data_IF_768895592748
#
_entry.id   IF_768895592748
#
_cell.length_a   1.000
_cell.length_b   1.000
_cell.length_c   1.000
_cell.angle_alpha   90.00
_cell.angle_beta   90.00
_cell.angle_gamma   90.00
#
_symmetry.space_group_name_H-M   'P 1'
#
loop_
_entity.id
_entity.type
_entity.pdbx_description
1 polymer ?
#
# COMPACT_ATOMS: atom_id res chain seq x y z
N UNK A 1 -9.94 -3.61 16.65
CA UNK A 1 -9.24 -3.32 17.25
C UNK A 1 -8.02 -2.74 16.80
N UNK A 2 -7.92 -1.39 17.06
CA UNK A 2 -6.93 -0.54 16.62
C UNK A 2 -5.33 -0.90 16.29
N UNK A 3 -5.23 -1.14 15.11
CA UNK A 3 -3.59 -1.74 14.49
C UNK A 3 -2.44 -1.20 15.04
N UNK A 4 -2.90 0.51 15.65
CA UNK A 4 -1.29 1.10 16.30
C UNK A 4 -1.38 0.18 17.56
N UNK A 5 -2.20 -0.39 17.76
CA UNK A 5 -2.09 -1.19 19.72
C UNK A 5 -1.09 -1.88 19.14
N UNK A 6 -0.73 -2.54 18.06
CA UNK A 6 0.34 -3.91 17.49
C UNK A 6 1.58 -3.48 17.92
N UNK A 7 2.58 -3.66 18.97
CA UNK A 7 4.07 -3.09 18.86
C UNK A 7 4.56 -3.79 17.86
N UNK A 8 4.24 -5.11 16.95
CA UNK A 8 5.25 -5.62 16.24
C UNK A 8 4.80 -4.98 14.61
N UNK A 9 3.51 -4.24 14.80
CA UNK A 9 3.32 -3.79 13.79
C UNK A 9 3.98 -2.51 13.83
N UNK A 10 4.05 -1.51 14.67
CA UNK A 10 4.70 0.06 15.03
C UNK A 10 6.67 -0.47 14.29
N UNK A 11 7.16 -1.19 15.13
CA UNK A 11 8.42 -1.68 15.45
C UNK A 11 8.75 -1.87 13.55
N UNK A 12 7.81 -2.39 13.43
CA UNK A 12 8.06 -2.93 11.73
C UNK A 12 7.90 -1.69 10.90
N UNK A 13 7.12 -0.55 10.97
CA UNK A 13 6.56 0.68 10.30
C UNK A 13 7.99 1.24 11.18
N UNK A 14 8.38 1.85 12.54
CA UNK A 14 9.43 2.39 12.34
C UNK A 14 10.52 1.97 11.93
N UNK A 15 11.15 0.91 11.90
CA UNK A 15 12.27 0.27 11.44
C UNK A 15 12.54 0.95 9.96
N UNK A 16 11.25 0.36 8.85
CA UNK A 16 11.41 0.64 7.36
C UNK A 16 11.45 2.45 7.58
N UNK A 17 10.89 3.06 8.23
CA UNK A 17 11.04 4.58 7.95
C UNK A 17 12.43 5.09 8.32
N UNK A 18 12.92 4.32 9.32
CA UNK A 18 14.59 5.07 10.08
C UNK A 18 15.62 4.71 8.91
N UNK A 19 15.58 3.67 8.58
CA UNK A 19 16.41 2.42 7.56
C UNK A 19 16.33 2.54 5.91
N UNK A 20 15.15 2.44 5.84
CA UNK A 20 15.28 2.17 4.19
C UNK A 20 14.73 3.51 3.27
N UNK A 21 14.21 4.58 4.27
CA UNK A 21 13.89 5.90 3.41
C UNK A 21 14.99 6.38 2.55
N UNK A 22 16.17 6.41 3.23
CA UNK A 22 17.32 6.79 2.50
C UNK A 22 18.25 6.02 2.11
N UNK A 23 18.05 4.69 2.24
CA UNK A 23 19.12 3.90 1.76
C UNK A 23 19.82 4.23 0.19
N UNK A 24 18.16 4.47 -0.69
CA UNK A 24 19.10 4.64 -1.91
C UNK A 24 20.26 6.05 -2.25
N UNK A 25 20.12 7.34 -1.20
CA UNK A 25 20.78 8.47 -0.88
C UNK A 25 22.13 7.57 -0.15
N UNK A 26 22.51 6.79 0.49
CA UNK A 26 23.45 6.80 1.02
C UNK A 26 24.59 5.23 1.10
N UNK A 27 23.75 4.41 0.22
CA UNK A 27 24.51 3.69 -0.32
C UNK A 27 24.83 3.15 -1.88
N UNK A 28 26.20 2.92 -2.10
CA UNK A 28 27.22 2.61 -3.18
C UNK A 28 26.14 1.51 -4.25
N UNK A 29 26.17 2.17 -5.45
CA UNK A 29 25.87 1.02 -6.32
C UNK A 29 25.80 -0.21 -6.38
N UNK A 30 27.10 -1.24 -5.75
CA UNK A 30 27.29 -2.51 -5.70
C UNK A 30 26.59 -2.85 -4.35
N UNK A 31 26.20 -2.19 -3.34
CA UNK A 31 25.21 -2.38 -2.01
C UNK A 31 23.38 -2.29 -2.67
N UNK A 32 23.41 -1.04 -3.80
CA UNK A 32 21.89 -1.42 -4.37
C UNK A 32 22.13 -2.63 -4.78
N UNK A 33 22.94 -3.15 -6.04
CA UNK A 33 23.01 -4.44 -6.01
C UNK A 33 22.54 -5.60 -5.66
N UNK A 34 23.30 -5.67 -4.30
CA UNK A 34 22.99 -6.68 -3.56
C UNK A 34 22.13 -6.81 -2.52
N UNK A 35 21.36 -5.63 -2.74
CA UNK A 35 20.21 -5.16 -2.19
C UNK A 35 18.62 -5.97 -2.84
N UNK A 36 19.30 -5.40 -3.98
CA UNK A 36 18.05 -5.85 -5.01
C UNK A 36 17.81 -7.15 -5.27
N UNK A 37 19.19 -8.15 -4.91
CA UNK A 37 19.18 -9.60 -5.49
C UNK A 37 18.39 -10.28 -4.22
N UNK A 38 18.95 -9.19 -2.92
CA UNK A 38 18.02 -9.81 -1.53
C UNK A 38 17.17 -9.89 -1.67
N UNK A 39 16.31 -8.80 -2.01
CA UNK A 39 14.89 -8.72 -2.27
C UNK A 39 13.96 -8.97 -3.40
N UNK A 40 14.28 -9.36 -4.34
CA UNK A 40 13.93 -10.21 -5.93
C UNK A 40 13.95 -11.63 -5.05
N UNK A 41 14.91 -12.14 -4.43
CA UNK A 41 14.89 -13.71 -3.97
C UNK A 41 13.70 -13.88 -2.71
N UNK A 42 13.56 -12.65 -1.80
CA UNK A 42 13.12 -12.47 -0.79
C UNK A 42 11.28 -12.42 -1.43
N UNK A 43 11.00 -11.48 -2.28
CA UNK A 43 9.37 -11.94 -2.64
C UNK A 43 9.23 -12.71 -3.20
N UNK A 44 10.10 -13.50 -4.44
CA UNK A 44 9.92 -14.74 -4.84
C UNK A 44 9.70 -15.57 -4.44
N UNK A 45 10.71 -15.99 -3.16
CA UNK A 45 10.07 -17.30 -2.27
C UNK A 45 8.12 -16.66 -1.34
N UNK A 46 8.52 -16.02 -1.44
CA UNK A 46 6.87 -15.26 -0.56
C UNK A 46 5.79 -15.36 -1.92
N UNK A 47 6.16 -15.14 -3.10
CA UNK A 47 4.64 -15.24 -4.17
C UNK A 47 4.72 -16.73 -4.02
N UNK A 48 5.65 -17.53 -4.19
CA UNK A 48 5.42 -18.85 -4.36
C UNK A 48 4.65 -19.62 -3.16
N UNK A 49 4.48 -18.88 -2.00
CA UNK A 49 3.41 -19.36 -1.17
C UNK A 49 1.92 -18.84 -1.66
N UNK A 50 1.96 -18.44 -2.26
CA UNK A 50 0.73 -17.49 -2.84
C UNK A 50 -0.31 -18.24 -3.80
N UNK A 51 -1.46 -18.72 -3.81
CA UNK A 51 -1.62 -19.92 -5.29
C UNK A 51 -1.56 -19.54 -6.22
N UNK A 52 -1.92 -18.03 -6.71
CA UNK A 52 -1.66 -17.18 -7.51
C UNK A 52 -0.41 -18.06 -8.23
N UNK A 53 0.32 -17.22 -7.55
CA UNK A 53 2.35 -17.36 -8.50
C UNK A 53 2.36 -18.62 -7.92
N UNK A 54 2.34 -19.62 -7.07
CA UNK A 54 2.60 -20.93 -6.96
C UNK A 54 2.16 -21.44 -7.97
N UNK A 55 1.09 -21.69 -9.08
CA UNK A 55 0.69 -22.81 -10.14
C UNK A 55 1.11 -21.65 -11.28
N UNK A 56 1.32 -20.76 -11.43
CA UNK A 56 2.02 -19.77 -12.53
C UNK A 56 3.94 -20.22 -12.72
N UNK A 57 4.41 -20.37 -11.54
CA UNK A 57 5.62 -20.22 -11.65
C UNK A 57 5.85 -21.77 -11.99
N UNK A 58 4.84 -23.10 -11.51
CA UNK A 58 5.00 -23.94 -11.51
C UNK A 58 4.88 -24.36 -13.25
N UNK A 59 3.91 -23.85 -13.61
CA UNK A 59 3.56 -24.14 -14.99
C UNK A 59 4.66 -23.64 -15.72
N UNK A 60 5.47 -22.50 -15.59
CA UNK A 60 6.80 -22.02 -16.17
C UNK A 60 7.87 -23.03 -15.73
N UNK A 61 7.82 -24.01 -15.25
CA UNK A 61 8.83 -25.14 -15.05
C UNK A 61 9.92 -24.44 -13.12
N UNK A 62 9.80 -23.51 -12.77
CA UNK A 62 10.47 -22.70 -12.20
C UNK A 62 9.90 -22.49 -10.43
N UNK A 63 11.15 -23.02 -9.58
CA UNK A 63 10.81 -22.68 -8.04
C UNK A 63 11.79 -21.31 -7.85
N UNK A 64 11.85 -21.03 -6.49
CA UNK A 64 12.16 -20.23 -5.92
C UNK A 64 13.81 -19.89 -5.95
N UNK A 65 14.67 -21.28 -6.36
CA UNK A 65 15.74 -21.42 -5.99
C UNK A 65 16.75 -21.16 -7.84
N UNK A 66 15.63 -21.37 -8.34
CA UNK A 66 16.08 -20.86 -9.92
C UNK A 66 15.86 -19.29 -10.19
N UNK A 67 16.29 -18.52 -9.16
CA UNK A 67 15.99 -16.63 -8.91
C UNK A 67 17.39 -16.98 -8.06
N UNK A 68 18.32 -16.00 -8.72
CA UNK A 68 19.79 -16.18 -7.84
C UNK A 68 20.24 -14.63 -8.03
N UNK A 69 19.19 -13.81 -8.47
CA UNK A 69 19.47 -12.56 -8.53
C UNK A 69 18.07 -11.36 -9.23
N UNK A 70 18.30 -10.39 -8.85
CA UNK A 70 17.64 -9.35 -10.32
C UNK A 70 17.19 -9.53 -11.75
N UNK A 71 18.88 -9.87 -12.25
CA UNK A 71 18.46 -10.72 -13.24
C UNK A 71 17.87 -11.70 -13.89
N UNK A 72 17.70 -12.51 -13.08
CA UNK A 72 16.52 -13.48 -13.39
C UNK A 72 14.91 -13.16 -13.37
N UNK A 73 14.88 -11.96 -13.31
CA UNK A 73 13.41 -11.11 -13.17
C UNK A 73 12.65 -12.04 -14.24
N UNK A 74 13.80 -11.83 -15.71
CA UNK A 74 13.03 -12.07 -16.88
C UNK A 74 12.74 -13.33 -17.25
N UNK A 75 13.06 -14.40 -15.95
CA UNK A 75 12.24 -16.09 -16.23
C UNK A 75 11.18 -16.00 -16.10
N UNK A 76 10.59 -14.67 -14.67
CA UNK A 76 9.30 -14.79 -13.91
C UNK A 76 8.07 -14.39 -15.29
N UNK A 77 7.40 -15.24 -15.07
CA UNK A 77 5.93 -15.56 -16.21
C UNK A 77 5.00 -14.12 -15.67
N UNK A 78 5.07 -13.52 -16.56
CA UNK A 78 4.19 -11.73 -16.35
C UNK A 78 2.47 -12.02 -15.73
N UNK A 79 2.22 -11.56 -14.73
CA UNK A 79 1.11 -11.78 -13.82
C UNK A 79 0.20 -10.59 -15.22
N UNK A 80 -0.88 -11.15 -15.36
CA UNK A 80 -1.87 -10.11 -16.29
C UNK A 80 -2.92 -9.65 -15.10
N UNK A 81 -3.87 -8.53 -15.40
CA UNK A 81 -5.22 -7.85 -14.98
C UNK A 81 -5.72 -9.02 -15.30
N UNK A 82 -5.88 -10.27 -15.93
CA UNK A 82 -6.89 -11.32 -15.54
C UNK A 82 -6.48 -11.95 -14.88
N UNK A 83 -5.44 -12.26 -14.97
CA UNK A 83 -4.63 -13.57 -13.36
C UNK A 83 -5.46 -13.18 -12.30
N UNK A 84 -5.11 -11.77 -11.84
CA UNK A 84 -5.23 -11.26 -10.70
C UNK A 84 -7.04 -11.06 -10.36
N UNK A 85 -8.00 -10.67 -11.33
CA UNK A 85 -9.25 -10.99 -11.35
C UNK A 85 -10.04 -12.45 -11.11
N UNK A 86 -9.07 -13.31 -12.21
CA UNK A 86 -9.60 -14.91 -11.69
C UNK A 86 -8.78 -15.40 -10.14
N UNK A 87 -7.88 -14.99 -9.56
CA UNK A 87 -7.58 -15.58 -8.83
C UNK A 87 -8.25 -14.63 -7.11
N UNK A 88 -8.82 -13.12 -7.30
CA UNK A 88 -9.28 -12.74 -6.31
C UNK A 88 -10.61 -13.74 -5.64
N UNK A 89 -10.88 -13.27 -4.19
CA UNK A 89 -10.32 -12.60 -3.70
C UNK A 89 -9.18 -14.09 -3.02
N UNK A 90 -9.66 -15.42 -3.28
CA UNK A 90 -8.67 -15.75 -2.25
C UNK A 90 -7.13 -17.01 -2.32
N UNK A 91 -7.12 -16.46 -3.95
CA UNK A 91 -5.54 -17.02 -4.42
C UNK A 91 -4.51 -16.07 -4.87
N UNK A 92 -5.07 -14.98 -3.97
CA UNK A 92 -4.34 -13.55 -4.00
C UNK A 92 -3.17 -13.65 -2.82
N UNK A 93 -3.61 -14.73 -1.34
CA UNK A 93 -3.19 -14.53 -0.21
C UNK A 93 -2.68 -15.63 0.07
N UNK A 94 -1.43 -16.28 0.82
CA UNK A 94 -1.03 -17.62 1.31
C UNK A 94 -1.98 -18.22 1.71
N UNK A 95 -1.88 -19.34 1.56
CA UNK A 95 -2.96 -20.43 2.00
C UNK A 95 -2.40 -20.16 4.49
N UNK A 96 -3.65 -20.40 4.63
CA UNK A 96 -3.37 -20.40 6.32
C UNK A 96 -3.07 -18.78 6.39
N UNK A 97 -2.79 -17.91 6.01
CA UNK A 97 -2.62 -16.28 6.24
C UNK A 97 -3.84 -15.65 7.14
N UNK A 98 -4.03 -15.58 8.46
CA UNK A 98 -5.34 -14.57 8.75
C UNK A 98 -5.04 -13.59 8.39
N UNK A 99 -6.42 -13.05 7.54
CA UNK A 99 -6.53 -11.84 6.78
C UNK A 99 -7.67 -10.73 7.80
N UNK A 100 -7.11 -11.49 8.94
CA UNK A 100 -8.27 -10.60 10.18
C UNK A 100 -7.56 -9.42 10.34
N UNK A 101 -8.75 -8.00 10.01
CA UNK A 101 -7.99 -6.84 9.52
C UNK A 101 -7.48 -6.00 8.48
N UNK A 102 -7.55 -7.15 7.32
CA UNK A 102 -7.02 -6.31 6.16
C UNK A 102 -8.64 -5.86 5.12
N UNK A 103 -8.43 -4.71 4.51
CA UNK A 103 -9.21 -4.04 3.86
C UNK A 103 -9.20 -4.44 2.58
N UNK A 104 -10.10 -5.24 1.53
CA UNK A 104 -10.22 -5.32 0.41
C UNK A 104 -10.39 -4.13 -0.40
N UNK A 105 -9.70 -4.15 -1.41
CA UNK A 105 -10.01 -2.63 -2.21
C UNK A 105 -10.19 -2.72 -4.22
N UNK A 106 -10.54 -2.36 -4.44
CA UNK A 106 -11.26 -2.57 -5.93
C UNK A 106 -10.39 -1.23 -6.58
N UNK A 107 -10.07 -1.81 -7.76
CA UNK A 107 -9.76 -0.74 -8.97
C UNK A 107 -11.41 -0.21 -9.38
N UNK A 108 -11.45 1.25 -9.32
CA UNK A 108 -12.75 1.98 -10.20
C UNK A 108 -13.25 1.13 -11.65
N UNK A 109 -12.39 0.86 -12.42
CA UNK A 109 -12.44 -0.47 -13.61
C UNK A 109 -13.79 0.04 -14.35
N UNK A 110 -13.55 0.99 -15.50
CA UNK A 110 -14.05 1.75 -16.47
C UNK A 110 -14.90 0.60 -17.62
N UNK A 111 -14.06 -0.23 -17.81
CA UNK A 111 -14.82 -1.24 -18.97
C UNK A 111 -14.67 -2.46 -18.35
N UNK A 112 -15.03 -3.03 -17.19
CA UNK A 112 -15.22 -4.57 -16.99
C UNK A 112 -14.90 -4.56 -15.47
N UNK A 113 -14.99 -5.62 -14.66
CA UNK A 113 -14.65 -6.05 -13.66
C UNK A 113 -13.81 -5.51 -13.06
N UNK A 114 -13.71 -5.36 -12.12
CA UNK A 114 -12.89 -5.05 -11.17
C UNK A 114 -11.62 -5.69 -10.81
N UNK A 115 -10.24 -5.14 -10.59
CA UNK A 115 -9.48 -5.82 -9.76
C UNK A 115 -9.35 -5.68 -8.08
N UNK A 116 -9.85 -6.56 -7.71
CA UNK A 116 -10.01 -6.48 -5.96
C UNK A 116 -8.81 -7.73 -5.87
N UNK A 117 -7.76 -6.82 -4.49
CA UNK A 117 -6.54 -6.63 -4.01
C UNK A 117 -6.86 -6.87 -2.04
N UNK A 118 -5.77 -6.83 -1.87
CA UNK A 118 -6.04 -6.77 -0.12
C UNK A 118 -4.63 -6.03 0.19
N UNK A 119 -5.02 -4.84 0.99
CA UNK A 119 -4.31 -3.58 1.80
C UNK A 119 -4.61 -4.41 3.40
N UNK A 120 -3.07 -4.52 3.29
CA UNK A 120 -2.87 -4.75 5.20
C UNK A 120 -2.84 -3.41 6.18
N UNK A 121 -2.79 -3.58 7.43
CA UNK A 121 -2.51 -2.19 8.41
C UNK A 121 -1.33 -2.11 8.08
N UNK A 122 -0.18 -2.57 8.09
CA UNK A 122 1.49 -2.22 7.76
C UNK A 122 1.61 -1.53 6.49
N UNK A 123 0.77 -1.94 5.33
CA UNK A 123 0.87 -1.47 3.97
C UNK A 123 0.61 -0.13 4.12
N UNK A 124 -0.86 0.24 4.46
CA UNK A 124 -1.25 1.56 4.69
C UNK A 124 -0.72 2.65 5.89
N UNK A 125 0.32 1.84 6.87
CA UNK A 125 0.56 3.36 7.60
C UNK A 125 1.85 3.27 6.89
N UNK A 126 2.85 2.68 6.14
CA UNK A 126 3.98 2.56 5.38
C UNK A 126 3.78 3.71 4.19
N UNK A 127 2.68 3.53 3.87
CA UNK A 127 1.90 4.39 2.81
C UNK A 127 1.68 5.92 3.05
N UNK A 128 0.89 6.06 4.29
CA UNK A 128 0.94 7.01 5.09
C UNK A 128 2.23 8.10 5.34
N UNK A 129 2.80 7.09 5.78
CA UNK A 129 4.63 7.50 6.16
C UNK A 129 5.33 7.84 4.91
N UNK A 130 5.08 7.44 3.94
CA UNK A 130 5.56 7.65 2.74
C UNK A 130 4.90 8.81 2.15
N UNK A 131 3.80 9.15 2.16
CA UNK A 131 2.93 10.41 2.00
C UNK A 131 3.53 11.49 3.03
N UNK A 132 3.26 11.56 4.40
CA UNK A 132 3.64 12.59 5.26
C UNK A 132 5.30 13.00 4.89
N UNK A 133 5.70 12.25 4.22
CA UNK A 133 7.46 12.18 3.45
C UNK A 133 7.39 13.16 2.46
N UNK A 134 6.55 13.37 1.25
CA UNK A 134 6.25 13.71 0.17
C UNK A 134 5.95 15.18 0.36
N UNK A 135 4.63 15.10 1.17
CA UNK A 135 3.73 16.37 1.42
C UNK A 135 5.40 17.19 2.17
N UNK A 136 5.92 16.98 3.32
CA UNK A 136 7.47 17.62 4.03
C UNK A 136 7.84 18.10 3.07
N UNK A 137 8.38 17.42 2.28
CA UNK A 137 9.81 17.74 0.84
C UNK A 137 8.93 19.00 0.64
N UNK A 138 7.72 18.78 0.32
CA UNK A 138 7.03 20.49 -0.32
C UNK A 138 6.41 21.63 0.63
N UNK A 139 7.59 21.46 1.60
CA UNK A 139 7.25 22.26 2.68
C UNK A 139 6.00 22.36 3.87
N UNK A 140 5.23 21.19 3.34
CA UNK A 140 3.70 21.11 3.66
C UNK A 140 4.04 20.22 5.49
N UNK A 141 3.47 20.90 6.37
CA UNK A 141 3.86 20.25 7.91
C UNK A 141 2.26 19.56 7.97
N UNK A 142 2.36 17.95 7.71
CA UNK A 142 1.18 17.46 8.23
C UNK A 142 0.29 17.42 9.41
N UNK A 143 0.71 18.04 10.23
CA UNK A 143 0.21 18.51 11.86
C UNK A 143 -0.16 20.06 11.72
N UNK A 144 0.69 20.70 10.69
CA UNK A 144 0.54 22.24 11.15
C UNK A 144 -0.53 22.77 9.75
N UNK A 145 -0.25 22.48 8.67
CA UNK A 145 -0.83 22.88 7.37
C UNK A 145 -2.51 22.26 7.74
N UNK A 146 -2.91 23.39 7.16
CA UNK A 146 -4.62 23.17 6.89
C UNK A 146 -4.65 22.60 5.59
N UNK A 147 -5.19 21.55 5.30
CA UNK A 147 -5.22 20.48 3.67
C UNK A 147 -7.14 20.10 3.85
N UNK A 148 -7.19 20.43 2.31
CA UNK A 148 -8.77 19.69 1.92
C UNK A 148 -7.92 18.78 1.03
N UNK A 149 -8.39 17.27 1.31
CA UNK A 149 -8.10 16.09 0.04
C UNK A 149 -9.31 15.78 -0.44
N UNK A 150 -9.25 16.21 -1.87
CA UNK A 150 -10.50 15.77 -2.70
C UNK A 150 -10.11 14.42 -2.98
N UNK A 151 -10.59 13.12 -3.05
CA UNK A 151 -9.95 11.78 -3.08
C UNK A 151 -11.37 10.88 -3.76
N UNK A 152 -11.26 9.99 -4.50
CA UNK A 152 -11.86 8.64 -4.70
C UNK A 152 -12.44 7.91 -3.76
N UNK A 153 -13.31 8.55 -2.82
CA UNK A 153 -13.86 7.76 -1.39
C UNK A 153 -14.94 6.90 -1.97
N UNK A 154 -15.11 6.26 -2.80
CA UNK A 154 -16.01 5.31 -3.00
C UNK A 154 -15.87 3.94 -2.39
N UNK A 155 -16.89 2.91 -2.14
CA UNK A 155 -16.40 2.14 -1.15
C UNK A 155 -15.58 0.93 -2.38
N UNK A 156 -14.90 0.26 -0.87
CA UNK A 156 -13.18 -0.48 -1.60
C UNK A 156 -12.28 0.12 -2.11
N UNK A 157 -12.49 1.70 -2.58
CA UNK A 157 -11.52 2.09 -2.97
C UNK A 157 -10.29 2.11 -2.29
N UNK A 158 -8.86 2.00 -2.44
CA UNK A 158 -7.70 1.86 -1.67
C UNK A 158 -7.79 3.59 -0.94
N UNK A 159 -8.64 4.64 -1.71
CA UNK A 159 -7.97 5.67 -0.30
C UNK A 159 -9.61 5.92 0.38
N UNK A 160 -10.60 5.06 0.77
CA UNK A 160 -11.38 4.63 1.47
C UNK A 160 -10.64 4.31 2.70
N UNK A 161 -10.40 3.01 2.02
CA UNK A 161 -9.42 2.31 3.75
C UNK A 161 -9.05 3.12 3.86
N UNK A 162 -7.88 3.94 3.32
CA UNK A 162 -6.65 4.67 4.28
C UNK A 162 -7.31 6.04 4.81
N UNK A 163 -8.50 6.83 4.17
CA UNK A 163 -8.63 8.36 4.96
C UNK A 163 -9.70 8.34 5.72
N UNK A 164 -10.88 6.97 5.45
CA UNK A 164 -12.24 6.83 6.02
C UNK A 164 -12.55 5.57 6.70
N UNK A 165 -11.69 4.91 6.24
CA UNK A 165 -11.87 3.35 7.00
C UNK A 165 -10.84 3.51 7.69
N UNK A 166 -9.88 2.53 7.65
CA UNK A 166 -8.82 2.04 8.87
C UNK A 166 -7.56 2.94 9.27
N UNK A 167 -7.03 3.47 8.25
CA UNK A 167 -5.81 4.19 8.42
C UNK A 167 -5.64 5.62 9.37
N UNK A 168 -6.02 6.25 8.63
CA UNK A 168 -6.57 7.47 9.38
C UNK A 168 -7.50 7.45 11.10
N UNK A 169 -8.72 6.97 10.55
CA UNK A 169 -9.43 6.39 11.88
C UNK A 169 -8.37 5.61 13.40
N UNK A 170 -7.25 5.01 12.99
CA UNK A 170 -6.40 4.86 13.83
C UNK A 170 -5.55 5.30 14.28
N UNK A 171 -5.05 6.62 13.64
CA UNK A 171 -4.34 7.53 14.34
C UNK A 171 -5.45 8.81 14.70
N UNK A 172 -6.62 8.92 15.19
CA UNK A 172 -7.50 10.53 15.55
C UNK A 172 -7.09 9.70 17.46
N UNK A 173 -7.01 8.91 17.76
CA UNK A 173 -6.81 8.53 19.04
C UNK A 173 -5.55 9.24 19.96
N UNK A 174 -4.37 9.27 19.16
CA UNK A 174 -2.87 9.46 19.02
C UNK A 174 -2.95 10.95 18.89
N UNK A 175 -3.40 11.49 17.90
CA UNK A 175 -3.22 12.63 16.95
C UNK A 175 -4.54 13.89 16.87
N UNK A 176 -4.14 14.98 16.92
CA UNK A 176 -5.15 16.05 16.48
C UNK A 176 -4.80 16.10 14.84
N UNK A 177 -5.78 15.56 14.26
CA UNK A 177 -6.42 15.92 12.55
C UNK A 177 -7.40 16.80 12.13
N UNK A 178 -7.53 17.88 13.02
CA UNK A 178 -8.84 18.75 12.61
C UNK A 178 -8.34 19.58 12.28
N UNK A 179 -7.04 19.84 11.42
CA UNK A 179 -6.37 20.66 9.92
C UNK A 179 -6.54 19.88 9.06
N UNK A 180 -7.08 18.90 8.95
CA UNK A 180 -7.75 18.25 7.63
C UNK A 180 -8.82 17.58 7.86
N UNK A 181 -9.52 18.01 6.21
CA UNK A 181 -10.76 17.90 5.48
C UNK A 181 -10.54 17.12 4.46
N UNK A 182 -11.50 15.66 4.17
CA UNK A 182 -11.60 15.08 3.24
C UNK A 182 -12.53 14.81 2.51
N UNK A 183 -13.28 15.44 1.12
CA UNK A 183 -14.23 15.03 0.04
C UNK A 183 -14.09 13.80 -0.20
N UNK A 184 -15.23 13.45 -1.01
CA UNK A 184 -15.36 12.32 -1.92
C UNK A 184 -15.28 13.13 -3.59
N UNK A 185 -14.53 12.63 -4.74
CA UNK A 185 -15.13 12.95 -6.00
C UNK A 185 -15.75 13.59 -6.51
N UNK A 186 -17.68 12.54 -6.25
CA UNK A 186 -18.40 12.94 -6.71
C UNK A 186 -19.33 13.37 -5.49
N UNK A 187 -18.81 14.30 -4.32
CA UNK A 187 -19.91 15.14 -3.81
C UNK A 187 -20.16 15.86 -4.41
N UNK A 188 -21.31 17.17 -4.21
CA UNK A 188 -21.64 18.22 -4.62
C UNK A 188 -20.30 19.33 -4.95
N UNK A 189 -20.02 19.77 -5.95
CA UNK A 189 -18.95 20.63 -5.95
C UNK A 189 -19.07 22.26 -5.43
N UNK A 190 -20.43 22.42 -5.10
CA UNK A 190 -20.87 23.83 -4.52
C UNK A 190 -20.42 23.71 -2.99
N UNK A 191 -21.02 22.28 -2.48
CA UNK A 191 -20.63 22.39 -1.36
C UNK A 191 -19.18 22.05 -0.73
N UNK A 192 -18.95 21.40 -1.74
CA UNK A 192 -17.16 21.32 -1.32
C UNK A 192 -16.14 22.55 -1.79
N UNK A 193 -16.59 23.18 -2.89
CA UNK A 193 -15.89 24.80 -2.49
C UNK A 193 -16.44 25.71 -1.45
N UNK A 194 -17.76 25.68 -0.87
CA UNK A 194 -18.09 26.32 -0.11
C UNK A 194 -17.69 25.97 1.41
N UNK A 195 -16.92 24.55 1.91
CA UNK A 195 -16.46 24.17 3.05
C UNK A 195 -15.01 24.37 2.52
N UNK A 196 -14.92 24.39 1.30
CA UNK A 196 -13.21 24.64 1.78
C UNK A 196 -12.99 25.85 2.02
N UNK A 197 -13.47 27.04 1.15
CA UNK A 197 -12.93 28.50 1.47
C UNK A 197 -13.62 28.84 3.08
N UNK A 198 -14.37 28.37 3.93
CA UNK A 198 -14.50 28.00 5.03
C UNK A 198 -13.36 27.07 5.83
N UNK A 199 -13.02 26.72 5.63
CA UNK A 199 -11.96 25.93 6.06
C UNK A 199 -10.52 26.47 5.96
N UNK A 200 -10.52 27.37 4.50
CA UNK A 200 -9.19 28.09 4.55
C UNK A 200 -8.22 27.15 4.49
N UNK A 201 -7.68 26.19 3.54
CA UNK A 201 -6.51 24.81 3.52
C UNK A 201 -5.33 26.25 3.10
#
# INVERSE_FOLDING_TARGET
>A
MNPLLNPLLLANVAREYLFDTNRVWRSTKEELERYRDKAIKRIVRHAFTVPLYHRKYKAAGLTPNDIRGIKDIEKLPIVTKNDLRNAAPHDLIPNGRKTGGFSMVSTSGSTGRPVTLFTEPYTMFKTLIGFVRVIREHGISWRKTRMSIIADLSAESAEEAYFTGTAIPSLKPFFSLENMQTFHVGDDPERIIAEIERFNP
#
